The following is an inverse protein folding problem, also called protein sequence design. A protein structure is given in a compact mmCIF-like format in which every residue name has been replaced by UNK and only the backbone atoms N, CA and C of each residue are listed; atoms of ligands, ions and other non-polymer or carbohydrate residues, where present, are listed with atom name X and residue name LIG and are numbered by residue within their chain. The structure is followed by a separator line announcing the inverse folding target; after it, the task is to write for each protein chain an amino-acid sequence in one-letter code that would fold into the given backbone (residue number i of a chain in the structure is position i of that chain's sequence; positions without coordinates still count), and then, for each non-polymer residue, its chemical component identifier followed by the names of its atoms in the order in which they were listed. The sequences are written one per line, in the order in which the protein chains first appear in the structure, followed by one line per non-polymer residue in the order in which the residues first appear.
data_IF_765594059114
#
_entry.id   IF_765594059114
#
_cell.length_a   1.000
_cell.length_b   1.000
_cell.length_c   1.000
_cell.angle_alpha   90.00
_cell.angle_beta   90.00
_cell.angle_gamma   90.00
#
_symmetry.space_group_name_H-M   'P 1'
#
loop_
_entity.id
_entity.type
_entity.pdbx_description
1 polymer ?
#
# COMPACT_ATOMS: atom_id res chain seq x y z
N UNK A 1 0.06 -77.89 12.14
CA UNK A 1 -1.12 -77.91 12.50
C UNK A 1 -1.46 -77.35 13.48
N UNK A 2 -2.00 -75.91 14.15
CA UNK A 2 -2.84 -74.99 13.33
C UNK A 2 -2.46 -73.85 13.56
N UNK A 3 -2.81 -73.02 12.27
CA UNK A 3 -2.43 -71.45 12.48
C UNK A 3 -3.93 -70.70 13.12
N UNK A 4 -3.84 -69.87 13.70
CA UNK A 4 -4.71 -68.90 13.79
C UNK A 4 -4.30 -67.32 14.36
N UNK A 5 -4.28 -66.81 13.82
CA UNK A 5 -4.69 -65.43 13.72
C UNK A 5 -5.09 -64.29 14.80
N UNK A 6 -4.02 -63.68 14.98
CA UNK A 6 -4.49 -62.81 17.03
C UNK A 6 -4.87 -61.41 16.00
N UNK A 7 -6.15 -61.47 16.14
CA UNK A 7 -6.92 -60.59 15.95
C UNK A 7 -6.34 -58.77 16.11
N UNK A 8 -5.98 -58.17 16.03
CA UNK A 8 -5.52 -56.69 15.74
C UNK A 8 -7.06 -55.82 16.36
N UNK A 9 -7.46 -55.59 17.42
CA UNK A 9 -8.31 -54.20 17.77
C UNK A 9 -7.64 -53.39 17.77
N UNK A 10 -7.34 -52.94 17.13
CA UNK A 10 -6.85 -51.32 17.48
C UNK A 10 -7.93 -49.90 17.28
N UNK A 11 -7.95 -49.58 18.52
CA UNK A 11 -8.82 -48.48 18.42
C UNK A 11 -8.67 -47.56 17.66
N UNK A 12 -9.52 -47.29 16.83
CA UNK A 12 -9.16 -46.03 16.12
C UNK A 12 -8.98 -44.55 16.90
N UNK A 13 -7.67 -43.98 16.43
CA UNK A 13 -8.62 -42.58 16.92
C UNK A 13 -9.66 -41.66 16.60
N UNK A 14 -10.12 -41.38 17.89
CA UNK A 14 -11.19 -39.92 17.34
C UNK A 14 -10.68 -39.18 16.37
N UNK A 15 -11.39 -38.89 15.31
CA UNK A 15 -11.40 -38.15 13.84
C UNK A 15 -11.56 -36.48 14.49
N UNK A 16 -10.66 -35.95 15.30
CA UNK A 16 -10.71 -34.60 15.52
C UNK A 16 -11.00 -33.42 14.34
N UNK A 17 -12.43 -33.34 14.52
CA UNK A 17 -13.01 -32.27 13.64
C UNK A 17 -12.18 -31.17 13.52
N UNK A 18 -11.34 -30.66 12.88
CA UNK A 18 -11.13 -29.76 12.18
C UNK A 18 -11.77 -28.41 12.12
N UNK A 19 -12.50 -27.63 13.33
CA UNK A 19 -12.96 -26.47 12.91
C UNK A 19 -12.24 -25.56 12.13
N UNK A 20 -13.25 -25.11 10.87
CA UNK A 20 -12.14 -24.12 9.89
C UNK A 20 -11.69 -22.80 11.05
N UNK A 21 -10.26 -22.95 10.93
CA UNK A 21 -9.47 -22.07 11.06
C UNK A 21 -9.54 -21.10 9.78
N UNK A 22 -10.44 -20.07 10.39
CA UNK A 22 -11.25 -18.90 9.19
C UNK A 22 -9.41 -18.16 9.20
N UNK A 23 -8.96 -18.30 7.56
CA UNK A 23 -8.07 -17.30 7.70
C UNK A 23 -8.28 -15.94 8.12
N UNK A 24 -7.82 -15.25 8.92
CA UNK A 24 -7.35 -13.83 9.04
C UNK A 24 -7.14 -13.24 7.60
N UNK A 25 -7.67 -13.26 6.73
CA UNK A 25 -7.17 -12.47 5.34
C UNK A 25 -6.48 -11.01 6.23
N UNK A 26 -5.42 -10.80 5.26
CA UNK A 26 -4.47 -9.63 5.31
C UNK A 26 -5.85 -8.62 4.43
N UNK A 27 -5.67 -7.32 4.53
CA UNK A 27 -6.58 -6.38 3.67
C UNK A 27 -5.38 -5.87 2.61
N UNK A 28 -5.61 -6.08 1.53
CA UNK A 28 -5.03 -6.07 0.35
C UNK A 28 -5.06 -4.62 -0.33
N UNK A 29 -3.99 -3.96 -0.41
CA UNK A 29 -4.03 -2.62 -1.08
C UNK A 29 -3.55 -2.01 -2.19
N UNK A 30 -4.09 -1.53 -2.86
CA UNK A 30 -3.64 -0.96 -4.05
C UNK A 30 -3.11 0.31 -4.32
N UNK A 31 -2.73 1.42 -5.03
CA UNK A 31 -2.46 2.20 -4.70
C UNK A 31 -2.67 2.61 -6.51
N UNK A 32 -3.56 4.11 -6.61
CA UNK A 32 -3.33 4.68 -7.80
C UNK A 32 -3.01 6.45 -8.66
N UNK A 33 -2.48 6.63 -8.71
CA UNK A 33 -2.02 7.86 -9.09
C UNK A 33 -3.64 8.86 -9.49
N UNK A 34 -4.13 9.39 -8.64
CA UNK A 34 -5.25 10.58 -9.08
C UNK A 34 -4.56 11.54 -9.77
N UNK A 35 -3.84 12.11 -9.46
CA UNK A 35 -3.13 13.17 -10.25
C UNK A 35 -2.05 13.73 -9.53
N UNK A 36 -0.86 14.43 -10.56
CA UNK A 36 0.23 14.94 -9.89
C UNK A 36 0.60 16.83 -10.44
N UNK A 37 0.98 17.35 -9.56
CA UNK A 37 1.50 18.71 -10.17
C UNK A 37 3.06 18.66 -9.82
N UNK A 38 3.92 19.81 -10.64
CA UNK A 38 4.97 20.36 -10.31
C UNK A 38 5.32 21.87 -9.86
N UNK A 39 5.34 21.73 -9.04
CA UNK A 39 5.27 23.20 -8.60
C UNK A 39 6.31 24.10 -8.97
N UNK A 40 7.28 23.57 -9.75
CA UNK A 40 8.30 24.24 -10.29
C UNK A 40 9.09 23.64 -11.88
N UNK A 41 9.61 24.38 -12.67
CA UNK A 41 9.75 24.03 -13.97
C UNK A 41 11.39 22.94 -13.59
N UNK A 42 11.16 21.60 -13.75
CA UNK A 42 12.29 20.76 -13.82
C UNK A 42 13.33 20.83 -13.91
N UNK A 43 12.89 21.54 -15.50
CA UNK A 43 14.12 21.77 -16.51
C UNK A 43 15.20 22.94 -16.19
N UNK A 44 14.83 23.45 -15.37
CA UNK A 44 15.60 24.89 -15.29
C UNK A 44 16.35 25.06 -13.79
N UNK A 45 15.54 24.84 -12.56
CA UNK A 45 15.76 24.68 -11.37
C UNK A 45 16.76 23.85 -10.53
N UNK A 46 17.81 23.39 -10.15
CA UNK A 46 18.60 22.42 -9.55
C UNK A 46 17.44 21.61 -8.21
N UNK A 47 16.19 22.33 -7.57
CA UNK A 47 15.49 21.76 -6.96
C UNK A 47 14.20 21.67 -7.73
N UNK A 48 13.57 20.46 -7.43
CA UNK A 48 12.36 20.14 -7.81
C UNK A 48 11.30 20.01 -6.97
N UNK A 49 10.46 20.65 -6.94
CA UNK A 49 8.84 20.72 -6.30
C UNK A 49 7.88 20.07 -6.81
N UNK A 50 7.33 18.87 -6.21
CA UNK A 50 6.42 17.93 -6.76
C UNK A 50 5.00 17.39 -5.41
N UNK A 51 3.92 17.49 -6.34
CA UNK A 51 3.00 16.75 -5.48
C UNK A 51 2.18 16.07 -6.05
N UNK A 52 2.06 15.19 -5.09
CA UNK A 52 1.64 14.02 -6.14
C UNK A 52 -0.02 13.36 -5.07
N UNK A 53 -1.25 13.24 -5.40
CA UNK A 53 -2.80 12.60 -5.15
C UNK A 53 -2.56 11.84 -5.45
N UNK A 54 -2.87 10.67 -4.65
CA UNK A 54 -2.82 9.03 -5.10
C UNK A 54 -4.08 8.72 -4.13
N UNK A 55 -4.60 8.15 -4.30
CA UNK A 55 -5.59 7.09 -3.85
C UNK A 55 -5.41 5.62 -3.50
N UNK A 56 -5.47 5.46 -2.29
CA UNK A 56 -5.57 4.07 -2.07
C UNK A 56 -6.52 3.49 -1.75
N UNK A 57 -6.72 2.47 -2.50
CA UNK A 57 -7.92 0.94 -2.48
C UNK A 57 -7.31 0.07 -1.40
N UNK A 58 -8.78 0.01 -0.56
CA UNK A 58 -8.23 -1.27 0.89
C UNK A 58 -9.56 -1.87 0.09
N UNK A 59 -9.41 -3.17 -0.02
CA UNK A 59 -9.68 -4.69 0.02
C UNK A 59 -9.70 -5.49 1.22
N UNK A 60 -10.85 -5.11 2.28
CA UNK A 60 -10.95 -5.85 3.06
C UNK A 60 -11.81 -7.42 2.97
N UNK A 61 -11.21 -8.46 2.48
CA UNK A 61 -11.99 -9.46 2.86
C UNK A 61 -12.34 -9.90 3.89
N UNK A 62 -11.54 -9.89 4.81
CA UNK A 62 -11.75 -10.43 6.09
C UNK A 62 -13.48 -10.51 6.49
N UNK A 63 -13.98 -11.72 7.19
CA UNK A 63 -15.07 -11.91 7.25
C UNK A 63 -15.50 -11.92 8.61
N UNK A 64 -14.93 -11.05 9.98
CA UNK A 64 -15.15 -11.35 11.11
C UNK A 64 -14.66 -9.79 11.40
N UNK A 65 -13.42 -9.15 10.93
CA UNK A 65 -13.20 -7.88 11.09
C UNK A 65 -12.97 -6.99 9.98
N UNK A 66 -13.07 -5.04 10.82
CA UNK A 66 -13.01 -4.23 10.13
C UNK A 66 -11.59 -3.60 10.35
N UNK A 67 -10.72 -3.08 9.01
CA UNK A 67 -9.72 -2.80 9.13
C UNK A 67 -9.34 -1.19 9.55
N UNK A 68 -9.00 -0.81 10.31
CA UNK A 68 -8.77 0.37 11.19
C UNK A 68 -7.34 0.97 10.60
N UNK A 69 -7.23 2.23 10.00
CA UNK A 69 -6.08 2.49 10.09
C UNK A 69 -6.06 3.51 11.20
N UNK A 70 -4.69 3.86 11.88
CA UNK A 70 -4.41 4.63 12.76
C UNK A 70 -3.78 5.84 11.88
N UNK A 71 -2.33 5.66 11.40
CA UNK A 71 -1.69 6.34 10.55
C UNK A 71 -0.54 5.86 9.53
N UNK A 72 -0.51 6.64 9.12
CA UNK A 72 0.40 6.02 8.35
C UNK A 72 1.52 6.94 7.29
N UNK A 73 2.88 6.61 6.97
CA UNK A 73 3.74 7.30 6.35
C UNK A 73 3.62 6.92 4.65
N UNK A 74 3.98 8.07 3.24
CA UNK A 74 3.92 7.88 2.41
C UNK A 74 5.05 8.47 1.80
N UNK A 75 6.12 7.66 1.14
CA UNK A 75 7.00 8.46 0.61
C UNK A 75 6.95 7.82 -0.92
N UNK A 76 7.15 9.19 -2.21
CA UNK A 76 7.40 8.89 -3.50
C UNK A 76 8.98 9.26 -3.90
N UNK A 77 9.18 8.15 -4.55
CA UNK A 77 10.72 8.20 -4.89
C UNK A 77 10.92 8.13 -6.06
N UNK A 78 11.71 8.54 -6.90
CA UNK A 78 12.15 8.27 -8.40
C UNK A 78 13.46 8.20 -8.22
N UNK A 79 14.23 6.85 -8.88
CA UNK A 79 15.71 6.36 -8.74
C UNK A 79 16.24 6.36 -7.57
N UNK A 80 15.25 5.81 -6.74
CA UNK A 80 16.12 5.73 -5.49
C UNK A 80 15.72 7.27 -4.47
N UNK A 81 15.50 8.39 -4.78
CA UNK A 81 15.45 9.97 -4.46
C UNK A 81 14.09 10.10 -4.01
N UNK A 82 13.56 10.28 -2.85
CA UNK A 82 12.55 10.58 -2.97
C UNK A 82 11.98 12.17 -3.06
N UNK A 83 10.92 11.93 -3.73
CA UNK A 83 10.19 13.36 -4.53
C UNK A 83 9.77 14.25 -3.75
N UNK A 84 8.49 13.68 -2.70
CA UNK A 84 7.77 13.52 -2.42
C UNK A 84 7.27 12.88 -1.09
N UNK A 85 6.68 13.53 0.15
CA UNK A 85 6.01 12.73 1.43
C UNK A 85 5.09 13.09 1.81
N UNK A 86 4.07 12.41 2.47
CA UNK A 86 2.84 12.54 3.02
C UNK A 86 2.83 11.77 3.95
N UNK A 87 1.59 12.10 4.22
CA UNK A 87 0.69 11.86 5.71
C UNK A 87 -0.71 10.80 5.12
N UNK A 88 -0.93 9.20 5.91
CA UNK A 88 -2.36 9.24 5.59
C UNK A 88 -3.27 9.60 6.77
N UNK A 89 -3.97 10.02 6.46
CA UNK A 89 -5.54 10.15 6.71
C UNK A 89 -5.54 9.00 7.85
N UNK A 90 -5.64 9.64 9.82
CA UNK A 90 -5.76 8.90 10.38
C UNK A 90 -7.28 9.14 10.39
N UNK A 91 -7.69 6.99 11.12
CA UNK A 91 -9.01 6.79 11.64
C UNK A 91 -10.18 6.41 10.56
N UNK A 92 -9.29 6.15 9.47
CA UNK A 92 -9.66 5.33 8.38
C UNK A 92 -10.21 4.54 8.40
N UNK A 93 -11.15 3.64 8.64
CA UNK A 93 -12.04 1.81 8.49
C UNK A 93 -12.48 1.70 7.46
N UNK A 94 -12.07 0.05 7.02
CA UNK A 94 -12.95 -0.87 5.61
C UNK A 94 -13.94 -1.54 6.53
N UNK A 95 -15.45 -1.43 6.85
CA UNK A 95 -15.79 -2.69 7.06
C UNK A 95 -15.43 -3.71 6.47
N UNK A 96 -15.61 -5.05 7.41
CA UNK A 96 -15.67 -6.25 6.87
C UNK A 96 -16.08 -6.73 5.67
N UNK A 97 -15.82 -7.93 4.63
CA UNK A 97 -16.16 -7.65 3.07
C UNK A 97 -16.48 -6.53 2.12
N UNK A 98 -15.33 -5.35 2.61
CA UNK A 98 -16.28 -3.92 1.52
C UNK A 98 -14.50 -3.48 1.36
N UNK A 99 -14.96 -3.22 -0.34
CA UNK A 99 -13.43 -2.21 -0.55
C UNK A 99 -13.95 -0.84 -0.40
N UNK A 100 -12.82 -0.27 0.09
CA UNK A 100 -13.30 1.25 -0.22
C UNK A 100 -11.68 2.07 -0.30
N UNK A 101 -11.81 3.51 -0.30
CA UNK A 101 -10.64 3.97 -0.98
C UNK A 101 -10.49 5.69 -0.10
N UNK A 102 -9.16 6.15 -0.34
CA UNK A 102 -9.00 7.19 0.65
C UNK A 102 -7.76 7.62 -0.08
N UNK A 103 -8.22 9.02 0.12
CA UNK A 103 -6.99 9.72 -1.18
C UNK A 103 -5.64 10.43 0.16
N UNK A 104 -4.63 10.28 -0.44
CA UNK A 104 -3.39 10.81 0.14
C UNK A 104 -2.71 11.86 -0.88
N UNK A 105 -2.46 13.27 0.10
CA UNK A 105 -1.66 14.49 -0.67
C UNK A 105 -0.26 13.90 -0.10
N UNK A 106 0.90 14.11 -1.34
CA UNK A 106 1.80 13.70 -0.52
C UNK A 106 2.45 15.16 -1.19
N UNK A 107 3.46 15.55 -1.01
CA UNK A 107 4.12 16.90 -1.24
C UNK A 107 5.71 17.16 -0.99
N UNK A 108 6.57 17.61 -2.24
CA UNK A 108 7.87 17.72 -1.71
C UNK A 108 8.54 18.96 -2.43
N UNK A 109 8.53 19.72 -1.13
CA UNK A 109 9.30 21.30 -1.65
C UNK A 109 10.78 21.41 -1.68
N UNK A 110 11.45 21.93 -2.90
CA UNK A 110 12.87 21.95 -2.90
C UNK A 110 13.74 21.02 -3.22
N UNK A 111 13.31 19.68 -3.27
CA UNK A 111 13.87 18.21 -3.56
C UNK A 111 15.26 18.91 -4.27
N UNK A 112 16.57 18.50 -3.74
CA UNK A 112 17.76 18.51 -4.96
C UNK A 112 17.99 16.97 -5.51
N UNK A 113 18.02 17.22 -6.87
CA UNK A 113 18.06 16.18 -7.79
C UNK A 113 19.77 16.68 -8.67
N UNK A 114 20.85 15.52 -8.17
CA UNK A 114 21.91 15.48 -8.98
C UNK A 114 21.47 16.45 -10.63
N UNK A 115 22.18 17.03 -10.94
CA UNK A 115 21.88 17.65 -12.53
C UNK A 115 22.05 16.16 -13.04
N UNK A 116 22.97 14.96 -13.13
CA UNK A 116 22.60 14.11 -14.15
C UNK A 116 20.94 13.67 -14.00
N UNK A 117 20.73 13.54 -12.98
CA UNK A 117 19.32 12.43 -12.64
C UNK A 117 18.48 13.35 -13.13
N UNK A 118 18.19 14.50 -12.99
CA UNK A 118 17.55 15.54 -13.40
C UNK A 118 17.58 16.14 -14.43
N UNK A 119 18.66 16.22 -15.50
CA UNK A 119 18.88 16.31 -17.18
C UNK A 119 18.43 15.31 -17.86
N UNK A 120 19.23 14.27 -17.33
CA UNK A 120 19.56 13.57 -18.77
C UNK A 120 18.48 11.91 -18.19
N UNK A 121 17.37 11.72 -16.84
CA UNK A 121 16.82 11.00 -16.58
C UNK A 121 15.30 11.39 -16.62
N UNK A 122 15.23 12.74 -15.76
CA UNK A 122 13.75 12.86 -14.95
C UNK A 122 13.31 13.97 -16.28
N UNK A 123 14.09 14.51 -17.05
CA UNK A 123 13.66 15.64 -17.64
C UNK A 123 12.73 14.82 -19.23
N UNK A 124 13.91 13.80 -19.70
CA UNK A 124 13.48 13.58 -20.91
C UNK A 124 12.24 11.96 -20.45
N UNK A 125 12.08 11.59 -19.76
CA UNK A 125 11.07 10.29 -19.45
C UNK A 125 10.03 11.42 -18.73
N UNK A 126 9.84 12.65 -17.91
CA UNK A 126 8.61 13.25 -17.71
C UNK A 126 8.17 14.15 -19.13
N UNK A 127 8.72 14.43 -19.99
CA UNK A 127 8.54 14.50 -21.76
C UNK A 127 8.19 13.69 -22.43
N UNK A 128 8.32 12.42 -22.32
CA UNK A 128 8.34 11.16 -23.32
C UNK A 128 7.02 10.94 -22.01
N UNK A 129 6.34 11.12 -20.89
CA UNK A 129 5.65 10.56 -20.04
C UNK A 129 5.81 8.62 -19.57
N UNK A 130 7.25 8.81 -19.08
CA UNK A 130 7.40 7.30 -19.05
C UNK A 130 8.28 6.91 -17.65
N UNK A 131 7.50 8.26 -16.66
CA UNK A 131 8.73 8.73 -15.59
C UNK A 131 7.71 7.38 -14.71
N UNK A 132 8.57 6.72 -14.23
CA UNK A 132 8.40 5.21 -12.97
C UNK A 132 8.53 5.97 -11.72
N UNK A 133 7.79 6.28 -10.90
CA UNK A 133 8.00 6.54 -9.51
C UNK A 133 7.12 5.33 -8.76
N UNK A 134 8.57 5.13 -7.22
CA UNK A 134 8.02 3.96 -6.61
C UNK A 134 7.12 4.93 -5.41
N UNK A 135 6.05 4.14 -4.74
CA UNK A 135 5.41 4.94 -4.23
C UNK A 135 5.62 3.45 -2.42
N UNK A 136 5.95 4.20 -1.63
CA UNK A 136 6.17 3.24 -0.69
C UNK A 136 5.52 3.64 0.63
N UNK A 137 4.47 3.00 1.27
CA UNK A 137 3.47 3.53 2.13
C UNK A 137 3.66 1.95 3.13
N UNK A 138 4.25 3.00 4.68
CA UNK A 138 3.83 2.03 5.71
C UNK A 138 2.47 2.59 6.26
N UNK A 139 1.72 1.74 6.41
CA UNK A 139 0.27 1.72 7.26
C UNK A 139 0.53 1.42 8.63
N UNK A 140 0.14 1.67 9.87
CA UNK A 140 -0.27 1.26 11.22
C UNK A 140 -1.96 1.14 11.50
N UNK A 141 -2.31 -0.33 11.89
CA UNK A 141 -3.47 -0.32 12.40
C UNK A 141 -3.70 -0.21 13.20
N UNK A 142 -5.09 -0.21 14.01
CA UNK A 142 -5.85 -0.34 15.22
C UNK A 142 -5.67 -1.54 15.52
N UNK A 143 -4.72 -2.13 16.97
CA UNK A 143 -5.06 -3.17 17.60
C UNK A 143 -7.03 -3.47 17.81
N UNK A 144 -7.58 -4.61 16.89
CA UNK A 144 -8.94 -4.92 16.89
C UNK A 144 -9.03 -5.11 18.62
N UNK A 145 -10.67 -4.24 18.80
CA UNK A 145 -10.81 -4.29 20.26
C UNK A 145 -11.71 -5.80 20.22
N UNK A 146 -11.54 -6.36 19.37
CA UNK A 146 -12.59 -7.78 19.09
C UNK A 146 -12.13 -8.79 19.69
N UNK A 147 -10.93 -8.25 20.67
CA UNK A 147 -10.15 -9.22 21.24
C UNK A 147 -9.70 -8.41 22.55
N UNK A 148 -9.62 -9.60 23.35
CA UNK A 148 -9.12 -9.03 24.88
C UNK A 148 -7.66 -8.21 24.44
N UNK A 149 -7.21 -6.89 25.47
CA UNK A 149 -5.98 -6.24 24.70
C UNK A 149 -4.68 -6.71 24.90
N UNK A 150 -4.86 -8.17 25.66
CA UNK A 150 -3.66 -9.01 25.56
C UNK A 150 -2.70 -9.69 24.25
N UNK A 151 -3.88 -9.75 23.32
CA UNK A 151 -3.54 -10.44 22.01
C UNK A 151 -3.94 -9.51 21.17
N UNK A 152 -3.86 -7.77 21.01
CA UNK A 152 -4.16 -7.18 20.33
C UNK A 152 -2.96 -6.78 19.89
N UNK A 153 -2.22 -7.04 18.61
CA UNK A 153 -0.86 -6.57 18.50
C UNK A 153 -1.30 -5.49 17.27
N UNK A 154 -0.72 -4.38 17.56
CA UNK A 154 -0.10 -2.75 16.53
C UNK A 154 0.58 -3.64 15.20
N UNK A 155 -0.24 -3.94 14.13
CA UNK A 155 0.27 -4.28 12.84
C UNK A 155 0.25 -2.74 12.28
N UNK A 156 1.83 -3.40 10.99
CA UNK A 156 2.22 -2.40 10.32
C UNK A 156 2.09 -3.25 8.64
N UNK A 157 1.89 -2.45 7.65
CA UNK A 157 1.83 -3.29 6.57
C UNK A 157 2.42 -2.20 5.90
N UNK A 158 3.38 -2.90 5.20
CA UNK A 158 4.17 -1.88 3.87
C UNK A 158 3.54 -2.25 2.81
N UNK A 159 3.88 -1.04 2.48
CA UNK A 159 3.36 -1.29 0.59
C UNK A 159 4.10 -0.99 -0.51
N UNK A 160 4.18 -1.46 -1.37
CA UNK A 160 6.17 -0.84 -2.09
C UNK A 160 5.16 -0.95 -3.73
N UNK A 161 5.13 -0.30 -4.38
CA UNK A 161 4.19 -0.08 -5.53
C UNK A 161 5.14 0.94 -7.08
N UNK A 162 5.03 0.69 -7.82
CA UNK A 162 5.53 1.47 -8.97
C UNK A 162 4.98 2.00 -9.66
N UNK A 163 4.46 2.95 -10.07
CA UNK A 163 3.32 3.73 -11.22
C UNK A 163 4.16 4.49 -12.15
N UNK A 164 3.51 4.66 -13.28
CA UNK A 164 4.18 5.49 -14.57
C UNK A 164 3.08 6.66 -14.58
N UNK A 165 3.71 7.53 -14.57
CA UNK A 165 3.31 9.20 -14.94
C UNK A 165 3.45 9.53 -16.36
N UNK A 166 2.11 8.80 -17.25
CA UNK A 166 2.06 8.80 -18.32
C UNK A 166 0.75 8.55 -19.22
N UNK A 167 0.01 7.43 -18.20
CA UNK A 167 -1.44 7.18 -18.66
C UNK A 167 -2.72 7.67 -18.45
N UNK A 168 -2.26 8.74 -17.46
CA UNK A 168 -3.82 9.70 -17.00
C UNK A 168 -3.43 10.69 -18.12
N UNK A 169 -4.63 10.02 -19.38
CA UNK A 169 -5.27 10.83 -20.49
C UNK A 169 -6.28 12.05 -19.69
N UNK A 170 -6.35 12.39 -18.54
CA UNK A 170 -7.26 13.30 -18.00
C UNK A 170 -6.39 13.91 -16.71
N UNK A 171 -6.14 15.09 -17.54
CA UNK A 171 -5.93 16.42 -16.94
C UNK A 171 -4.68 16.73 -17.48
N UNK A 172 -5.02 17.20 -18.69
CA UNK A 172 -4.73 18.86 -19.65
C UNK A 172 -5.39 19.74 -18.42
N UNK A 173 -4.55 21.00 -18.40
CA UNK A 173 -5.12 21.92 -18.26
C UNK A 173 -5.86 22.80 -17.07
N UNK A 174 -5.17 23.79 -16.19
CA UNK A 174 -5.37 24.81 -16.79
C UNK A 174 -4.11 25.71 -15.39
N UNK A 175 -3.30 26.18 -16.44
CA UNK A 175 -2.68 27.45 -15.61
C UNK A 175 -3.26 28.40 -16.48
N UNK A 176 -4.01 29.41 -16.01
CA UNK A 176 -4.53 31.05 -16.21
C UNK A 176 -3.65 32.01 -15.87
#
# INVERSE_FOLDING_TARGET
MVATVFDNNAKEPMKSSKAPFTSISAPKYTVDLASFQSLNNVTQSRTVSLAFNLTVHVDNSASFQACCLNHGEVVVSYSGVALAWGRVPGRFCVPRRSVTSFTVMTWGKGVHLSDDLRRRRLSPDWRAGTVKVLVDMKLHRYPNYALPPITARPSTSSISQELVLGNTSALQISLS
#
